data_IF_692937874026
#
_entry.id   IF_692937874026
#
_cell.length_a   1.000
_cell.length_b   1.000
_cell.length_c   1.000
_cell.angle_alpha   90.00
_cell.angle_beta   90.00
_cell.angle_gamma   90.00
#
_symmetry.space_group_name_H-M   'P 1'
#
loop_
_entity.id
_entity.type
_entity.pdbx_description
1 polymer ?
#
# COMPACT_ATOMS: atom_id res chain seq x y z
N UNK A 1 13.38 -10.14 21.50
CA UNK A 1 13.74 -8.51 21.40
C UNK A 1 13.70 -8.01 20.60
N UNK A 2 14.66 -7.78 19.65
CA UNK A 2 14.99 -6.96 18.27
C UNK A 2 13.39 -6.52 17.48
N UNK A 3 12.81 -8.11 17.64
CA UNK A 3 11.55 -7.67 17.03
C UNK A 3 10.68 -6.50 17.69
N UNK A 4 10.33 -6.42 18.85
CA UNK A 4 9.73 -5.56 20.10
C UNK A 4 9.95 -4.22 20.18
N UNK A 5 11.35 -4.26 19.72
CA UNK A 5 11.87 -2.81 19.82
C UNK A 5 12.06 -2.17 18.25
N UNK A 6 12.17 -2.99 16.87
CA UNK A 6 11.28 -2.43 15.52
C UNK A 6 10.62 -2.23 15.57
N UNK A 7 9.53 -2.54 15.74
CA UNK A 7 7.84 -2.31 16.02
C UNK A 7 8.07 -1.43 16.79
N UNK A 8 8.40 -0.98 17.98
CA UNK A 8 7.63 0.41 19.00
C UNK A 8 9.10 1.51 18.37
N UNK A 9 10.57 1.49 17.70
CA UNK A 9 10.62 2.59 16.89
C UNK A 9 9.52 2.88 15.55
N UNK A 10 9.29 1.61 14.97
CA UNK A 10 8.28 1.96 13.90
C UNK A 10 6.81 2.77 14.25
N UNK A 11 6.12 2.44 15.51
CA UNK A 11 5.43 2.82 15.87
C UNK A 11 5.35 4.73 16.57
N UNK A 12 6.62 5.06 16.98
CA UNK A 12 6.44 5.97 17.47
C UNK A 12 7.16 6.96 16.19
N UNK A 13 8.04 6.38 15.15
CA UNK A 13 8.36 7.22 13.58
C UNK A 13 6.70 7.85 13.56
N UNK A 14 5.92 6.63 13.41
CA UNK A 14 4.26 6.48 13.02
C UNK A 14 3.63 8.01 13.41
N UNK A 15 3.79 7.65 14.78
CA UNK A 15 2.95 8.73 15.62
C UNK A 15 3.40 10.08 15.17
N UNK A 16 4.74 9.96 15.26
CA UNK A 16 5.42 11.79 14.82
C UNK A 16 4.84 12.25 13.23
N UNK A 17 4.95 11.14 12.21
CA UNK A 17 4.56 11.62 11.32
C UNK A 17 2.75 12.15 10.82
N UNK A 18 2.72 11.21 12.14
CA UNK A 18 0.89 11.72 11.42
C UNK A 18 0.65 12.63 12.35
N UNK A 19 1.11 13.36 13.58
CA UNK A 19 1.02 14.32 14.03
C UNK A 19 1.47 15.80 14.07
N UNK A 20 3.01 15.63 13.77
CA UNK A 20 3.65 16.86 13.10
C UNK A 20 3.67 17.36 11.50
N UNK A 21 3.44 18.56 12.01
CA UNK A 21 3.52 19.42 10.42
C UNK A 21 5.26 18.89 9.92
N UNK A 22 5.14 18.61 8.53
CA UNK A 22 6.28 18.12 7.55
C UNK A 22 7.82 18.72 8.06
N UNK A 23 7.57 20.11 8.17
CA UNK A 23 8.91 20.80 8.40
C UNK A 23 9.69 20.91 9.39
N UNK A 24 8.44 19.94 10.83
CA UNK A 24 9.08 19.71 12.01
C UNK A 24 9.20 18.16 12.18
N UNK A 25 9.40 17.47 11.76
CA UNK A 25 9.01 15.92 11.78
C UNK A 25 10.31 15.30 11.80
N UNK A 26 11.80 15.63 11.49
CA UNK A 26 12.96 15.94 11.36
C UNK A 26 13.49 16.45 12.69
N UNK A 27 12.99 17.18 12.90
CA UNK A 27 13.36 17.51 14.42
C UNK A 27 12.86 16.77 15.72
N UNK A 28 11.40 16.52 15.58
CA UNK A 28 11.01 15.74 16.32
C UNK A 28 11.50 13.99 16.57
N UNK A 29 12.00 13.40 15.32
CA UNK A 29 13.02 12.40 15.14
C UNK A 29 14.58 12.59 15.86
N UNK A 30 14.95 13.51 15.61
CA UNK A 30 16.12 14.17 16.25
C UNK A 30 16.46 13.66 17.99
N UNK A 31 15.27 14.57 18.19
CA UNK A 31 14.59 14.61 19.77
C UNK A 31 14.25 12.95 20.20
N UNK A 32 13.38 12.19 19.39
CA UNK A 32 13.11 10.88 20.19
C UNK A 32 14.50 9.77 19.78
N UNK A 33 14.85 10.23 18.99
CA UNK A 33 16.04 9.26 18.84
C UNK A 33 17.03 9.79 20.35
N UNK A 34 17.18 10.90 20.50
CA UNK A 34 18.07 11.26 21.73
C UNK A 34 17.36 10.72 22.92
N UNK A 35 16.04 10.21 23.37
CA UNK A 35 15.48 10.04 24.02
C UNK A 35 15.88 8.09 24.25
N UNK A 36 15.47 7.95 23.04
CA UNK A 36 16.02 6.66 23.15
C UNK A 36 17.01 5.79 23.03
N UNK A 37 17.96 6.45 22.96
CA UNK A 37 19.42 6.48 23.17
C UNK A 37 19.92 6.40 24.60
N UNK A 38 18.96 7.52 25.14
CA UNK A 38 19.18 7.24 26.85
C UNK A 38 18.13 6.50 27.38
N UNK A 39 17.30 5.97 26.89
CA UNK A 39 16.40 4.51 27.86
C UNK A 39 17.69 3.47 27.32
N UNK A 40 18.01 3.20 26.00
CA UNK A 40 18.59 2.34 25.60
C UNK A 40 20.08 2.05 26.76
N UNK A 41 20.60 2.83 26.68
CA UNK A 41 21.55 3.08 27.44
C UNK A 41 21.24 2.64 29.02
N UNK A 42 20.06 2.38 29.76
CA UNK A 42 19.71 1.94 30.64
C UNK A 42 19.51 0.11 30.83
N UNK A 43 19.81 -0.42 29.77
CA UNK A 43 19.81 -1.86 29.21
C UNK A 43 21.28 -2.19 29.31
N UNK A 44 21.34 -3.54 29.88
CA UNK A 44 21.95 -4.44 29.59
C UNK A 44 21.98 -5.50 28.43
N UNK A 45 23.54 -6.04 28.71
CA UNK A 45 23.76 -7.46 27.49
C UNK A 45 22.98 -7.32 26.45
N UNK A 46 22.74 -8.40 25.89
CA UNK A 46 21.83 -8.29 24.74
C UNK A 46 20.85 -7.68 24.20
N UNK A 47 19.98 -7.14 25.76
CA UNK A 47 18.80 -6.26 25.30
C UNK A 47 19.07 -4.75 24.82
N UNK A 48 20.22 -4.52 25.53
CA UNK A 48 20.93 -3.11 24.77
C UNK A 48 21.38 -2.72 23.29
N UNK A 49 21.88 -4.04 22.77
CA UNK A 49 22.43 -4.10 21.37
C UNK A 49 21.15 -4.55 20.84
N UNK A 50 20.16 -5.38 21.02
CA UNK A 50 18.83 -5.58 20.38
C UNK A 50 17.72 -4.19 19.79
N UNK A 51 18.37 -2.71 20.53
CA UNK A 51 17.25 -2.14 20.74
C UNK A 51 17.82 -1.11 20.05
N UNK A 52 18.80 -0.64 19.35
CA UNK A 52 19.75 0.52 19.10
C UNK A 52 18.29 1.32 17.52
N UNK A 53 18.30 2.27 17.59
CA UNK A 53 16.98 2.83 16.65
C UNK A 53 17.97 3.30 15.45
N UNK A 54 17.32 2.84 14.47
CA UNK A 54 17.85 3.21 13.01
C UNK A 54 17.08 4.54 12.74
N UNK A 55 17.31 5.42 12.33
CA UNK A 55 17.26 6.39 11.71
C UNK A 55 17.19 5.93 10.15
N UNK A 56 16.40 5.27 9.47
CA UNK A 56 17.17 5.16 7.66
C UNK A 56 17.10 6.75 7.21
N UNK A 57 18.20 6.82 6.38
CA UNK A 57 17.91 8.00 5.60
C UNK A 57 17.14 8.05 4.62
N UNK A 58 16.40 7.87 4.74
CA UNK A 58 14.76 7.30 3.59
C UNK A 58 13.85 8.25 3.92
N UNK A 59 12.85 9.40 2.94
CA UNK A 59 11.82 10.09 3.12
C UNK A 59 10.73 9.40 4.06
N UNK A 60 10.04 10.47 4.60
CA UNK A 60 8.48 10.13 5.17
C UNK A 60 8.05 8.72 4.46
N UNK A 61 7.83 8.98 3.12
CA UNK A 61 6.83 7.85 2.84
C UNK A 61 7.31 6.52 2.81
N UNK A 62 8.45 6.50 2.86
CA UNK A 62 9.44 5.16 3.20
C UNK A 62 9.08 4.98 4.21
N UNK A 63 9.36 5.46 5.20
CA UNK A 63 9.15 5.12 6.29
C UNK A 63 7.68 4.62 6.73
N UNK A 64 6.70 4.74 6.23
CA UNK A 64 5.49 4.29 6.39
C UNK A 64 5.23 3.04 5.86
N UNK A 65 6.22 2.90 4.78
CA UNK A 65 5.77 1.76 3.91
C UNK A 65 6.69 1.12 4.61
N UNK A 66 7.94 0.83 4.91
CA UNK A 66 9.06 0.29 6.37
C UNK A 66 8.35 -0.38 7.32
N UNK A 67 6.92 0.65 7.96
CA UNK A 67 6.10 -0.06 8.57
C UNK A 67 5.58 -0.57 8.62
N UNK A 68 4.56 -0.47 7.58
CA UNK A 68 3.70 -1.75 6.88
C UNK A 68 4.41 -2.39 6.48
N UNK A 69 5.46 -3.31 5.94
CA UNK A 69 6.03 -4.14 5.62
C UNK A 69 6.63 -4.68 6.80
N UNK A 70 6.48 -4.31 7.91
CA UNK A 70 6.97 -4.84 9.15
C UNK A 70 5.85 -5.42 9.89
N UNK A 71 5.08 -4.61 10.13
CA UNK A 71 3.50 -4.90 10.56
C UNK A 71 2.97 -6.33 9.80
N UNK A 72 2.52 -6.53 8.32
CA UNK A 72 2.31 -7.21 7.74
C UNK A 72 3.11 -8.71 8.00
N UNK A 73 4.55 -8.43 8.25
CA UNK A 73 5.21 -9.65 8.25
C UNK A 73 4.72 -10.30 9.69
N UNK A 74 4.62 -9.62 10.79
CA UNK A 74 4.47 -9.93 12.14
C UNK A 74 3.05 -10.26 12.56
N UNK A 75 2.19 -9.85 11.30
CA UNK A 75 0.88 -10.13 11.65
C UNK A 75 0.49 -11.60 10.51
N UNK A 76 1.38 -11.96 9.48
CA UNK A 76 0.72 -12.48 7.98
C UNK A 76 -0.03 -13.96 8.34
N UNK A 77 0.39 -14.79 9.73
CA UNK A 77 -0.22 -15.73 10.39
C UNK A 77 -1.61 -15.70 10.67
N UNK A 78 -1.91 -14.44 11.68
CA UNK A 78 -3.30 -14.00 12.27
C UNK A 78 -3.95 -13.58 10.98
N UNK A 79 -3.52 -12.73 9.91
CA UNK A 79 -4.57 -12.44 8.50
C UNK A 79 -4.81 -13.45 7.61
N UNK A 80 -4.00 -14.68 7.69
CA UNK A 80 -4.39 -16.34 6.92
C UNK A 80 -5.85 -16.16 7.81
N UNK A 81 -5.84 -16.09 9.42
CA UNK A 81 -6.78 -17.09 9.98
C UNK A 81 -8.31 -15.68 9.83
N UNK A 82 -7.93 -14.57 10.26
CA UNK A 82 -9.13 -13.46 10.05
C UNK A 82 -9.87 -13.90 8.83
N UNK A 83 -9.14 -13.52 7.58
CA UNK A 83 -9.83 -13.41 6.61
C UNK A 83 -10.86 -14.57 6.51
N UNK A 84 -10.46 -15.95 6.56
CA UNK A 84 -11.64 -16.91 6.59
C UNK A 84 -12.60 -17.01 7.81
N UNK A 85 -12.48 -16.10 8.81
CA UNK A 85 -13.13 -16.12 10.00
C UNK A 85 -13.79 -15.08 10.36
N UNK A 86 -13.88 -13.75 9.72
CA UNK A 86 -14.22 -12.83 9.97
C UNK A 86 -14.99 -11.96 8.91
N UNK A 87 -15.96 -12.30 8.43
CA UNK A 87 -16.55 -11.95 7.28
C UNK A 87 -16.96 -9.90 7.47
N UNK A 88 -16.95 -9.73 8.41
CA UNK A 88 -17.62 -8.52 8.68
C UNK A 88 -16.40 -7.39 8.70
N UNK A 89 -14.80 -7.89 8.30
CA UNK A 89 -13.73 -7.19 8.56
C UNK A 89 -13.19 -7.29 7.47
N UNK A 90 -13.38 -8.13 6.00
CA UNK A 90 -13.05 -8.55 5.09
C UNK A 90 -12.86 -7.57 4.38
N UNK A 91 -13.46 -6.37 4.20
CA UNK A 91 -13.67 -5.51 3.38
C UNK A 91 -12.09 -4.77 3.94
N UNK A 92 -12.15 -4.51 5.05
CA UNK A 92 -11.16 -4.05 6.11
C UNK A 92 -9.87 -4.36 5.56
N UNK A 93 -9.64 -5.22 5.80
CA UNK A 93 -8.03 -6.48 5.69
C UNK A 93 -8.24 -6.23 3.94
N UNK A 94 -9.42 -6.67 2.83
CA UNK A 94 -8.71 -6.89 1.72
C UNK A 94 -8.35 -5.10 1.21
N UNK A 95 -8.46 -4.39 1.94
CA UNK A 95 -8.16 -2.50 1.40
C UNK A 95 -6.49 -2.88 1.94
N UNK A 96 -6.23 -3.14 3.03
CA UNK A 96 -4.93 -3.49 3.46
C UNK A 96 -4.21 -4.24 2.56
N UNK A 97 -4.45 -5.39 2.31
CA UNK A 97 -3.62 -6.24 1.50
C UNK A 97 -3.54 -5.31 0.10
N UNK A 98 -4.31 -4.73 -0.74
CA UNK A 98 -4.06 -3.94 -1.86
C UNK A 98 -3.20 -3.18 -1.49
N UNK A 99 -3.54 -2.74 -0.18
CA UNK A 99 -1.70 -1.97 0.06
C UNK A 99 -0.73 -2.17 0.16
N UNK A 100 -0.23 -3.36 0.55
CA UNK A 100 0.39 -4.27 0.71
C UNK A 100 0.91 -4.60 -0.59
N UNK A 101 0.08 -5.02 -1.57
CA UNK A 101 0.43 -5.56 -2.67
C UNK A 101 1.29 -4.38 -3.92
N UNK A 102 0.88 -3.23 -3.76
CA UNK A 102 1.51 -1.91 -3.93
C UNK A 102 2.96 -2.19 -3.16
N UNK A 103 3.26 -1.39 -2.19
CA UNK A 103 4.58 -1.64 -1.74
C UNK A 103 5.52 -3.31 -1.56
N UNK A 104 4.80 -3.88 -2.18
CA UNK A 104 5.44 -5.11 -2.69
C UNK A 104 5.89 -4.37 -3.93
N UNK A 105 4.89 -4.07 -4.80
CA UNK A 105 5.91 -4.77 -6.18
C UNK A 105 6.74 -2.98 -6.38
N UNK A 106 6.55 -2.03 -5.37
CA UNK A 106 7.69 -0.77 -5.61
C UNK A 106 8.99 -1.58 -5.35
N UNK A 107 8.73 -2.17 -3.85
CA UNK A 107 9.78 -2.45 -3.10
C UNK A 107 10.68 -3.33 -4.08
N UNK A 108 10.19 -4.51 -4.88
CA UNK A 108 10.69 -5.34 -5.46
C UNK A 108 11.75 -5.18 -6.78
N UNK A 109 11.56 -3.64 -7.38
CA UNK A 109 12.07 -2.60 -7.90
C UNK A 109 13.34 -1.73 -7.30
N UNK A 110 13.16 -1.15 -6.35
CA UNK A 110 13.83 -0.83 -5.51
C UNK A 110 14.94 -1.85 -4.91
N UNK A 111 14.63 -3.14 -4.04
CA UNK A 111 15.30 -3.75 -3.74
C UNK A 111 15.83 -4.52 -4.81
N UNK A 112 16.39 -4.21 -5.38
CA UNK A 112 16.98 -5.43 -6.86
C UNK A 112 18.78 -5.27 -6.37
N UNK A 113 19.13 -5.18 -5.27
CA UNK A 113 20.55 -5.10 -5.28
C UNK A 113 21.85 -3.99 -5.45
N UNK A 114 20.67 -2.47 -5.83
CA UNK A 114 21.53 -1.23 -6.49
C UNK A 114 21.23 -0.49 -5.45
N UNK A 115 20.18 -0.27 -4.98
CA UNK A 115 19.38 0.45 -3.68
C UNK A 115 19.16 0.23 -2.63
N UNK A 116 20.15 -0.69 -1.72
CA UNK A 116 19.86 -1.42 -0.59
C UNK A 116 19.90 -0.35 0.41
N UNK A 117 20.19 0.70 0.51
CA UNK A 117 20.05 1.67 1.89
C UNK A 117 18.50 2.18 2.08
N UNK A 118 17.59 1.72 0.83
CA UNK A 118 15.99 1.81 0.79
C UNK A 118 15.22 0.75 1.30
N UNK A 119 16.02 -0.11 1.35
CA UNK A 119 15.29 -1.32 1.82
C UNK A 119 15.66 -1.96 3.00
N UNK A 120 14.47 -1.80 3.70
CA UNK A 120 14.71 -2.72 5.35
C UNK A 120 14.86 -4.27 5.51
N UNK A 121 16.26 -4.30 6.45
CA UNK A 121 16.34 -5.22 6.91
C UNK A 121 15.79 -6.98 6.64
N UNK A 122 14.35 -6.15 6.86
CA UNK A 122 13.12 -7.24 6.91
C UNK A 122 12.34 -7.17 5.37
N UNK A 123 12.85 -7.14 4.36
CA UNK A 123 12.64 -7.24 3.10
C UNK A 123 12.77 -8.43 2.68
N UNK A 124 13.29 -9.20 2.74
CA UNK A 124 13.52 -11.06 2.50
C UNK A 124 12.60 -11.73 3.67
N UNK A 125 12.22 -11.13 4.34
CA UNK A 125 11.20 -11.55 5.17
C UNK A 125 9.89 -11.66 4.01
N UNK A 126 9.63 -10.38 4.23
CA UNK A 126 8.27 -9.64 3.47
C UNK A 126 8.04 -10.30 1.98
N UNK A 127 9.49 -10.72 1.19
CA UNK A 127 9.38 -11.94 0.16
C UNK A 127 8.83 -13.04 -0.21
N UNK A 128 8.93 -13.51 1.29
CA UNK A 128 8.78 -14.92 1.47
C UNK A 128 7.79 -15.04 1.93
N UNK A 129 6.95 -14.00 2.85
CA UNK A 129 5.63 -13.67 3.52
C UNK A 129 4.57 -13.62 1.95
N UNK A 130 4.82 -12.85 1.28
CA UNK A 130 4.18 -12.26 -0.16
C UNK A 130 4.67 -12.64 -1.11
N UNK A 131 4.52 -14.13 -1.36
CA UNK A 131 4.79 -14.46 -2.68
C UNK A 131 3.43 -14.07 -3.80
N UNK A 132 3.86 -13.74 -4.65
CA UNK A 132 3.41 -13.47 -6.10
C UNK A 132 1.51 -13.89 -6.20
N UNK A 133 1.66 -14.76 -5.69
CA UNK A 133 0.45 -15.30 -5.64
C UNK A 133 -0.47 -15.86 -3.89
N UNK A 134 -0.52 -15.27 -3.61
CA UNK A 134 -0.84 -15.07 -2.07
C UNK A 134 -2.16 -15.73 -2.13
N UNK A 135 -2.81 -16.69 -1.20
CA UNK A 135 -3.51 -17.62 -1.13
C UNK A 135 -4.81 -16.63 -0.33
N UNK A 136 -4.17 -15.96 0.23
CA UNK A 136 -4.82 -14.30 0.78
C UNK A 136 -5.51 -13.07 -0.51
N UNK A 137 -4.40 -12.67 -1.00
CA UNK A 137 -5.16 -11.81 -2.42
C UNK A 137 -6.10 -13.14 -3.42
N UNK A 138 -6.04 -14.04 -3.57
CA UNK A 138 -7.03 -14.74 -4.04
C UNK A 138 -8.41 -14.56 -3.49
N UNK A 139 -8.26 -14.60 -1.51
CA UNK A 139 -9.54 -14.16 -1.22
C UNK A 139 -10.07 -13.18 -0.99
N UNK A 140 -9.43 -11.72 -1.65
CA UNK A 140 -9.96 -10.80 -1.68
C UNK A 140 -10.57 -10.24 -3.00
N UNK A 141 -10.20 -11.00 -4.03
CA UNK A 141 -10.56 -10.64 -5.65
C UNK A 141 -12.08 -10.19 -5.40
N UNK A 142 -13.27 -10.80 -5.01
CA UNK A 142 -14.52 -10.47 -5.46
C UNK A 142 -14.89 -8.51 -4.34
N UNK A 143 -13.91 -8.83 -3.61
CA UNK A 143 -13.93 -7.67 -2.89
C UNK A 143 -13.29 -6.43 -3.23
N UNK A 144 -11.89 -6.56 -3.67
CA UNK A 144 -11.52 -6.22 -5.57
C UNK A 144 -12.38 -5.43 -5.97
N UNK A 145 -12.45 -6.42 -6.28
CA UNK A 145 -14.33 -5.71 -7.76
C UNK A 145 -15.10 -5.00 -6.76
N UNK A 146 -16.03 -5.08 -6.24
CA UNK A 146 -17.02 -4.37 -5.46
C UNK A 146 -16.35 -3.08 -5.42
N UNK A 147 -14.83 -3.18 -5.03
CA UNK A 147 -14.73 -1.75 -4.55
C UNK A 147 -13.97 -1.01 -5.65
N UNK A 148 -14.03 -1.40 -6.95
CA UNK A 148 -13.59 -1.24 -7.86
C UNK A 148 -11.70 -0.93 -8.04
N UNK A 149 -11.02 -1.55 -7.38
CA UNK A 149 -9.85 -1.93 -7.42
C UNK A 149 -9.20 -2.64 -8.05
N UNK A 150 -8.40 -2.48 -9.08
CA UNK A 150 -7.73 -3.02 -10.50
C UNK A 150 -6.35 -3.17 -10.21
N UNK A 151 -5.98 -4.14 -10.52
CA UNK A 151 -4.53 -4.01 -10.66
C UNK A 151 -3.96 -4.10 -11.79
N UNK A 152 -3.55 -2.59 -12.25
CA UNK A 152 -2.98 -1.96 -13.40
C UNK A 152 -1.24 -1.90 -13.61
N UNK A 153 -0.93 -1.91 -14.40
CA UNK A 153 0.62 -2.04 -15.09
C UNK A 153 0.90 0.05 -14.74
N UNK A 154 1.79 -0.10 -14.52
CA UNK A 154 2.37 1.46 -14.82
C UNK A 154 3.51 1.65 -15.32
N UNK A 155 3.78 1.92 -16.35
CA UNK A 155 5.18 2.49 -16.79
C UNK A 155 6.43 3.33 -15.68
N UNK A 156 7.56 2.67 -15.32
CA UNK A 156 8.10 2.81 -14.75
C UNK A 156 9.58 3.30 -14.91
N UNK A 157 9.48 2.59 -16.34
CA UNK A 157 11.50 2.80 -16.68
C UNK A 157 11.56 4.05 -17.55
N UNK A 158 13.18 4.66 -17.32
CA UNK A 158 13.59 5.53 -17.98
C UNK A 158 13.67 5.12 -19.34
N UNK A 159 13.83 6.56 -20.09
CA UNK A 159 13.59 6.20 -21.99
C UNK A 159 14.94 5.49 -22.33
N UNK A 160 13.71 4.16 -22.95
CA UNK A 160 14.13 3.46 -23.47
C UNK A 160 14.31 1.71 -22.84
N UNK A 161 14.02 1.47 -21.85
CA UNK A 161 13.49 0.17 -20.90
C UNK A 161 11.82 0.40 -20.91
N UNK A 162 11.88 -0.54 -21.27
CA UNK A 162 10.00 -1.26 -20.43
C UNK A 162 9.91 -1.91 -19.02
N UNK A 163 9.88 -1.00 -18.31
CA UNK A 163 10.37 -1.58 -16.99
C UNK A 163 8.34 -1.21 -16.22
N UNK A 164 7.66 -1.93 -16.03
CA UNK A 164 5.90 -2.11 -16.01
C UNK A 164 5.72 -2.51 -14.58
N UNK A 165 5.49 -1.66 -13.26
CA UNK A 165 4.77 -1.86 -11.97
C UNK A 165 3.52 -2.21 -11.80
N UNK A 166 2.90 -3.40 -11.35
CA UNK A 166 1.46 -3.63 -11.48
C UNK A 166 1.10 -3.22 -9.67
N UNK A 167 -0.05 -2.23 -9.86
CA UNK A 167 -0.70 -1.38 -9.00
C UNK A 167 -2.31 -1.63 -8.86
N UNK A 168 -2.42 -2.20 -7.39
CA UNK A 168 -4.23 -1.58 -7.57
C UNK A 168 -4.26 -0.40 -7.19
N UNK A 169 -5.24 -0.11 -7.71
CA UNK A 169 -6.12 1.70 -7.57
C UNK A 169 -7.17 1.28 -7.79
N UNK A 170 -8.14 2.24 -7.90
CA UNK A 170 -9.31 2.63 -7.96
C UNK A 170 -9.29 3.28 -9.21
N UNK A 171 -11.16 2.91 -9.59
CA UNK A 171 -11.60 3.43 -10.49
C UNK A 171 -11.47 4.75 -10.71
N UNK A 172 -12.09 5.22 -9.77
CA UNK A 172 -12.17 6.38 -9.49
C UNK A 172 -10.72 7.67 -9.69
N UNK A 173 -9.35 6.97 -9.18
CA UNK A 173 -8.04 7.38 -9.59
C UNK A 173 -7.80 7.45 -10.85
N UNK A 174 -8.37 6.19 -11.57
CA UNK A 174 -7.94 6.62 -12.98
C UNK A 174 -8.56 7.50 -13.51
N UNK A 175 -10.02 7.43 -13.33
CA UNK A 175 -10.95 8.43 -13.74
C UNK A 175 -10.19 9.95 -13.90
N UNK A 176 -9.45 9.73 -12.59
CA UNK A 176 -8.30 11.65 -12.84
C UNK A 176 -7.48 11.58 -13.21
N UNK A 177 -6.78 10.52 -13.68
CA UNK A 177 -5.29 10.87 -13.81
C UNK A 177 -6.15 10.86 -15.83
N UNK A 178 -6.91 10.20 -16.33
CA UNK A 178 -7.29 10.28 -17.57
C UNK A 178 -7.52 12.18 -17.70
N UNK A 179 -8.49 12.79 -16.70
CA UNK A 179 -9.00 14.21 -17.03
C UNK A 179 -7.31 15.07 -16.55
N UNK A 180 -6.71 14.70 -15.98
CA UNK A 180 -5.58 15.58 -15.80
C UNK A 180 -4.24 15.16 -16.93
N UNK A 181 -4.49 14.23 -17.68
CA UNK A 181 -3.04 14.17 -18.33
C UNK A 181 -4.07 14.25 -20.00
N UNK A 182 -5.11 14.99 -20.11
CA UNK A 182 -5.31 15.13 -21.50
C UNK A 182 -4.74 16.56 -21.90
N UNK A 183 -3.85 16.63 -21.94
CA UNK A 183 -3.07 15.46 -23.71
C UNK A 183 -1.69 15.31 -24.11
N UNK A 184 -1.73 13.97 -23.73
CA UNK A 184 -0.38 13.08 -24.34
C UNK A 184 -0.97 11.73 -25.00
N UNK A 185 -1.06 11.70 -26.18
CA UNK A 185 -1.68 10.90 -26.90
C UNK A 185 -1.02 9.57 -26.75
N UNK A 186 -0.31 9.69 -26.77
CA UNK A 186 0.46 7.93 -26.65
C UNK A 186 1.05 7.27 -25.86
N UNK A 187 1.22 7.37 -24.56
CA UNK A 187 1.58 7.07 -23.92
C UNK A 187 0.01 6.57 -23.46
N UNK A 188 -1.55 7.45 -23.34
CA UNK A 188 -2.75 7.21 -22.86
C UNK A 188 -3.03 5.66 -23.16
N UNK A 189 -2.64 6.39 -25.02
CA UNK A 189 -3.13 4.59 -25.74
C UNK A 189 -2.23 3.33 -25.73
N UNK A 190 -1.01 3.59 -25.05
CA UNK A 190 -0.17 2.02 -24.33
C UNK A 190 -1.15 1.50 -23.29
N UNK A 191 -1.25 2.55 -22.22
CA UNK A 191 -2.15 2.05 -21.57
C UNK A 191 -3.89 1.47 -21.30
N UNK A 192 -4.28 2.00 -22.64
CA UNK A 192 -5.71 1.41 -22.79
C UNK A 192 -5.61 0.21 -23.42
N UNK A 193 -4.65 -0.01 -24.08
CA UNK A 193 -4.69 -1.47 -24.88
C UNK A 193 -4.42 -2.55 -23.64
N UNK A 194 -3.68 -2.15 -22.85
CA UNK A 194 -3.17 -2.86 -21.45
C UNK A 194 -4.67 -3.17 -20.66
N UNK A 195 -5.64 -2.48 -20.46
CA UNK A 195 -6.88 -2.62 -19.83
C UNK A 195 -7.98 -3.36 -20.55
N UNK A 196 -8.24 -3.04 -22.02
CA UNK A 196 -8.74 -3.91 -22.46
C UNK A 196 -8.20 -5.84 -22.54
N UNK A 197 -6.99 -5.91 -22.37
CA UNK A 197 -5.81 -6.87 -22.44
C UNK A 197 -6.21 -7.98 -20.90
N UNK A 198 -6.63 -7.50 -19.75
CA UNK A 198 -6.02 -7.76 -18.57
C UNK A 198 -7.74 -7.81 -17.99
N UNK A 199 -8.53 -7.48 -18.84
CA UNK A 199 -10.15 -7.57 -18.60
C UNK A 199 -11.07 -8.60 -19.09
N UNK A 200 -11.27 -9.68 -18.84
CA UNK A 200 -12.08 -10.68 -19.94
C UNK A 200 -13.08 -9.92 -20.88
N UNK A 201 -13.24 -9.48 -22.05
CA UNK A 201 -13.92 -8.47 -22.67
C UNK A 201 -15.61 -8.70 -22.48
N UNK A 202 -15.73 -10.33 -21.98
CA UNK A 202 -17.47 -10.34 -21.82
C UNK A 202 -17.74 -9.76 -20.86
N UNK A 203 -17.41 -8.76 -19.96
CA UNK A 203 -18.21 -8.49 -18.48
C UNK A 203 -18.56 -6.76 -18.99
N UNK A 204 -17.60 -6.41 -20.06
CA UNK A 204 -17.87 -5.07 -20.86
C UNK A 204 -18.51 -4.76 -21.98
N UNK A 205 -18.97 -6.31 -22.36
CA UNK A 205 -20.77 -6.09 -23.29
C UNK A 205 -21.76 -6.30 -22.93
N UNK A 206 -22.17 -6.19 -21.58
CA UNK A 206 -23.50 -6.21 -20.94
C UNK A 206 -23.40 -5.17 -20.13
N UNK A 207 -23.79 -4.24 -20.85
CA UNK A 207 -24.48 -2.98 -19.92
C UNK A 207 -24.98 -3.91 -18.85
N UNK A 208 -26.05 -3.68 -18.27
CA UNK A 208 -27.05 -3.66 -17.94
C UNK A 208 -27.98 -2.86 -18.10
N UNK A 209 -28.84 -3.22 -18.80
CA UNK A 209 -30.02 -2.55 -19.40
C UNK A 209 -30.86 -1.69 -18.26
N UNK A 210 -31.31 -0.88 -18.29
CA UNK A 210 -31.73 0.41 -17.22
C UNK A 210 -33.16 -0.23 -17.31
N UNK A 211 -33.87 -0.64 -16.04
CA UNK A 211 -35.69 -0.95 -16.46
C UNK A 211 -35.79 0.30 -16.97
N UNK A 212 -36.57 -0.24 -17.81
CA UNK A 212 -37.52 0.94 -19.07
C UNK A 212 -38.76 1.35 -18.16
N UNK A 213 -39.04 2.16 -17.82
CA UNK A 213 -40.61 3.38 -18.52
C UNK A 213 -41.06 3.86 -16.83
N UNK A 214 -41.80 4.61 -16.69
CA UNK A 214 -43.33 5.28 -15.88
C UNK A 214 -42.62 6.30 -15.21
N UNK A 215 -43.16 7.33 -16.06
CA UNK A 215 -43.21 9.08 -15.43
C UNK A 215 -44.17 9.04 -14.03
N UNK A 216 -43.64 10.53 -14.09
CA UNK A 216 -44.12 11.41 -13.01
C UNK A 216 -44.58 12.01 -11.78
N UNK A 217 -43.85 12.59 -11.07
CA UNK A 217 -44.51 13.33 -10.30
C UNK A 217 -43.15 13.57 -8.73
N UNK A 218 -42.23 14.73 -8.16
CA UNK A 218 -42.98 15.62 -8.34
C UNK A 218 -41.86 16.40 -7.21
N UNK A 219 -41.04 17.38 -7.41
CA UNK A 219 -40.53 18.48 -6.41
C UNK A 219 -41.43 18.50 -5.48
N UNK A 220 -40.92 18.30 -3.99
CA UNK A 220 -41.49 18.90 -3.11
C UNK A 220 -40.58 18.72 -1.28
N UNK A 221 -39.24 19.82 -1.41
CA UNK A 221 -39.19 20.43 0.20
C UNK A 221 -38.75 19.85 1.30
N UNK A 222 -37.68 19.23 2.08
CA UNK A 222 -37.17 19.22 3.20
C UNK A 222 -37.77 20.55 3.68
N UNK A 223 -38.14 21.14 5.54
CA UNK A 223 -37.65 20.68 5.90
C UNK A 223 -38.39 20.13 7.62
N UNK A 224 -37.91 19.84 8.23
CA UNK A 224 -37.68 20.03 9.97
C UNK A 224 -37.41 18.54 10.56
#
# INVERSE_FOLDING_TARGET
MKKHCTYLSHWLQANVINIVESKSTIICFAFLHSVWEKVRDTFTGSVKNSCVAEIPPVSMGYREKWKKIHDYNENYEDLKTVLKSKENCKEYYCKYIADISNIYNDFKHVCNGKNNERCPEYWNNFGKNYPVDSEIEKQCKEIYEKLGLYNIKFYFGEQDIEEYIEQYESEHTFSFFEKLIAPKSDDMRKMWRNVQGVTNPASLLNPMKPPGGGNKIGLLFLPK
#
